data_IF_277871712536
#
_entry.id   IF_277871712536
#
_cell.length_a   1.000
_cell.length_b   1.000
_cell.length_c   1.000
_cell.angle_alpha   90.00
_cell.angle_beta   90.00
_cell.angle_gamma   90.00
#
_symmetry.space_group_name_H-M   'P 1'
#
loop_
_entity.id
_entity.type
_entity.pdbx_description
1 polymer ?
#
# COMPACT_ATOMS: atom_id res chain seq x y z
N UNK A 1 5.40 25.54 -5.75
CA UNK A 1 5.60 24.25 -5.02
C UNK A 1 4.62 23.83 -4.41
N UNK A 2 3.42 24.78 -3.83
CA UNK A 2 2.23 24.10 -3.23
C UNK A 2 1.76 22.67 -3.88
N UNK A 3 1.68 22.56 -5.16
CA UNK A 3 1.00 21.59 -6.09
C UNK A 3 1.62 20.37 -6.13
N UNK A 4 3.20 20.46 -6.28
CA UNK A 4 3.73 19.57 -6.18
C UNK A 4 3.29 18.29 -5.14
N UNK A 5 3.20 18.98 -4.09
CA UNK A 5 2.57 18.06 -2.55
C UNK A 5 1.36 17.53 -2.40
N UNK A 6 0.75 18.26 -3.91
CA UNK A 6 -0.98 17.62 -3.96
C UNK A 6 -0.75 15.93 -4.98
N UNK A 7 0.40 16.30 -6.01
CA UNK A 7 0.70 15.21 -6.80
C UNK A 7 1.44 14.15 -6.23
N UNK A 8 1.79 13.91 -4.75
CA UNK A 8 1.78 12.38 -4.14
C UNK A 8 0.96 11.72 -3.77
N UNK A 9 -0.80 11.78 -4.28
CA UNK A 9 -1.54 10.94 -4.27
C UNK A 9 -2.15 10.99 -5.09
N UNK A 10 -1.88 11.92 -6.59
CA UNK A 10 -2.35 11.63 -7.85
C UNK A 10 -2.19 10.16 -8.69
N UNK A 11 -0.35 9.56 -8.34
CA UNK A 11 0.11 8.66 -8.94
C UNK A 11 -1.01 7.16 -8.66
N UNK A 12 -1.17 7.51 -6.80
CA UNK A 12 -2.67 6.49 -6.54
C UNK A 12 -3.62 5.88 -6.61
N UNK A 13 -4.05 7.28 -7.02
CA UNK A 13 -5.63 6.88 -7.74
C UNK A 13 -5.39 6.80 -8.77
N UNK A 14 -4.46 6.82 -10.09
CA UNK A 14 -4.54 7.15 -11.16
C UNK A 14 -4.19 5.62 -11.47
N UNK A 15 -2.99 4.96 -10.72
CA UNK A 15 -2.83 3.39 -10.76
C UNK A 15 -4.19 2.35 -10.31
N UNK A 16 -4.82 2.79 -9.43
CA UNK A 16 -6.26 2.18 -8.46
C UNK A 16 -7.14 2.18 -10.20
N UNK A 17 -7.75 3.63 -10.52
CA UNK A 17 -8.70 3.97 -11.73
C UNK A 17 -7.87 2.99 -12.90
N UNK A 18 -6.87 2.91 -13.33
CA UNK A 18 -6.07 2.17 -14.63
C UNK A 18 -6.29 0.72 -14.26
N UNK A 19 -6.13 -0.22 -12.78
CA UNK A 19 -6.76 -1.57 -12.94
C UNK A 19 -7.94 -1.75 -12.77
N UNK A 20 -9.11 -0.83 -12.46
CA UNK A 20 -10.25 -0.93 -12.46
C UNK A 20 -10.92 -1.26 -13.65
N UNK A 21 -10.24 0.07 -14.78
CA UNK A 21 -10.47 0.14 -15.60
C UNK A 21 -10.74 -1.32 -16.95
N UNK A 22 -9.13 -1.67 -16.67
CA UNK A 22 -8.85 -2.88 -17.37
C UNK A 22 -9.43 -3.94 -16.39
N UNK A 23 -10.07 -4.11 -15.26
CA UNK A 23 -10.08 -4.99 -14.39
C UNK A 23 -12.11 -5.23 -14.95
N UNK A 24 -12.44 -4.19 -14.35
CA UNK A 24 -14.09 -3.87 -15.22
C UNK A 24 -14.65 -4.61 -16.54
N UNK A 25 -13.54 -3.98 -17.61
CA UNK A 25 -13.63 -4.02 -18.78
C UNK A 25 -13.43 -5.63 -18.98
N UNK A 26 -13.29 -6.52 -18.63
CA UNK A 26 -13.36 -7.86 -18.55
C UNK A 26 -14.52 -8.65 -18.36
N UNK A 27 -15.17 -8.09 -17.37
CA UNK A 27 -16.45 -8.49 -16.61
C UNK A 27 -17.38 -8.46 -18.50
N UNK A 28 -17.82 -9.69 -18.54
CA UNK A 28 -18.55 -11.17 -17.66
C UNK A 28 -17.38 -12.12 -17.70
N UNK A 29 -15.74 -11.94 -18.44
CA UNK A 29 -15.36 -13.03 -18.41
C UNK A 29 -14.51 -13.01 -17.56
N UNK A 30 -13.60 -14.27 -17.21
CA UNK A 30 -12.88 -14.30 -16.74
C UNK A 30 -11.02 -14.50 -17.28
N UNK A 31 -11.57 -15.64 -18.65
CA UNK A 31 -10.82 -15.84 -19.84
C UNK A 31 -11.91 -15.86 -20.82
N UNK A 32 -11.83 -14.94 -21.71
CA UNK A 32 -12.26 -14.45 -22.90
C UNK A 32 -12.95 -15.70 -23.66
N UNK A 33 -13.84 -15.48 -23.88
CA UNK A 33 -14.40 -17.02 -24.96
C UNK A 33 -14.34 -18.04 -24.23
N UNK A 34 -14.01 -18.38 -22.93
CA UNK A 34 -13.92 -19.58 -22.33
C UNK A 34 -14.60 -19.73 -20.82
N UNK A 35 -14.03 -19.21 -19.78
CA UNK A 35 -14.79 -18.90 -19.09
C UNK A 35 -15.52 -17.61 -17.96
N UNK A 36 -16.83 -17.81 -17.98
CA UNK A 36 -17.05 -16.94 -17.13
C UNK A 36 -17.04 -16.64 -15.85
N UNK A 37 -17.02 -15.25 -15.51
CA UNK A 37 -16.97 -14.73 -13.78
C UNK A 37 -18.03 -15.39 -12.70
N UNK A 38 -19.12 -15.91 -13.13
CA UNK A 38 -20.21 -16.63 -12.78
C UNK A 38 -19.87 -18.05 -12.01
N UNK A 39 -19.01 -19.07 -13.27
CA UNK A 39 -18.23 -20.04 -13.27
C UNK A 39 -17.30 -20.35 -12.31
N UNK A 40 -16.20 -18.78 -11.69
CA UNK A 40 -15.70 -18.99 -11.50
C UNK A 40 -15.79 -19.41 -9.53
N UNK A 41 -16.90 -19.47 -9.23
CA UNK A 41 -17.51 -19.13 -8.03
C UNK A 41 -17.63 -20.13 -6.92
N UNK A 42 -16.35 -20.53 -5.93
CA UNK A 42 -16.27 -21.75 -5.21
C UNK A 42 -17.39 -22.24 -4.14
N UNK A 43 -17.96 -23.01 -4.35
CA UNK A 43 -18.96 -23.89 -3.67
C UNK A 43 -18.76 -23.88 -1.83
N UNK A 44 -18.93 -22.48 -1.48
CA UNK A 44 -17.97 -22.61 -0.41
C UNK A 44 -19.65 -21.93 0.39
N UNK A 45 -19.93 -21.85 2.21
CA UNK A 45 -20.87 -20.71 2.86
C UNK A 45 -20.13 -19.18 2.74
N UNK A 46 -21.14 -19.12 2.74
CA UNK A 46 -20.93 -17.18 2.63
C UNK A 46 -20.42 -16.44 3.86
N UNK A 47 -20.31 -17.37 4.74
CA UNK A 47 -19.87 -17.05 5.95
C UNK A 47 -18.47 -16.99 6.25
N UNK A 48 -17.85 -17.93 5.40
CA UNK A 48 -16.53 -18.53 5.09
C UNK A 48 -15.91 -17.10 4.59
N UNK A 49 -16.61 -17.05 3.30
CA UNK A 49 -16.25 -16.16 2.96
C UNK A 49 -15.89 -14.42 2.97
N UNK A 50 -17.06 -14.17 4.02
CA UNK A 50 -17.40 -12.55 4.93
C UNK A 50 -16.38 -12.75 5.97
N UNK A 51 -15.92 -13.94 6.61
CA UNK A 51 -15.10 -14.37 7.80
C UNK A 51 -13.39 -13.56 7.17
N UNK A 52 -13.28 -14.35 6.03
CA UNK A 52 -11.92 -14.27 5.32
C UNK A 52 -11.26 -12.98 4.51
N UNK A 53 -12.70 -12.66 4.26
CA UNK A 53 -12.55 -10.82 3.84
C UNK A 53 -12.40 -10.10 4.79
N UNK A 54 -13.52 -9.79 5.87
CA UNK A 54 -12.72 -9.00 7.17
C UNK A 54 -11.82 -9.34 7.98
N UNK A 55 -11.06 -10.68 7.95
CA UNK A 55 -10.10 -10.78 8.45
C UNK A 55 -8.56 -10.11 7.46
N UNK A 56 -8.49 -10.58 6.27
CA UNK A 56 -7.83 -9.61 5.61
C UNK A 56 -7.77 -7.98 5.53
N UNK A 57 -9.48 -7.62 5.49
CA UNK A 57 -9.73 -6.08 5.73
C UNK A 57 -9.04 -5.60 6.87
N UNK A 58 -9.04 -6.16 7.79
CA UNK A 58 -8.44 -5.67 9.47
C UNK A 58 -7.09 -5.81 9.48
N UNK A 59 -6.64 -7.21 8.85
CA UNK A 59 -5.21 -6.78 8.55
C UNK A 59 -4.78 -6.09 7.83
N UNK A 60 -5.26 -6.17 6.46
CA UNK A 60 -4.25 -4.83 5.60
C UNK A 60 -4.51 -3.21 6.44
N UNK A 61 -5.68 -3.15 6.56
CA UNK A 61 -5.79 -1.92 8.12
C UNK A 61 -5.06 -1.61 8.84
N UNK A 62 -4.69 -2.53 9.84
CA UNK A 62 -3.57 -2.40 10.82
C UNK A 62 -2.07 -2.04 9.95
N UNK A 63 -1.72 -2.93 9.26
CA UNK A 63 -0.85 -3.01 8.22
C UNK A 63 -0.10 -0.93 7.84
N UNK A 64 -1.31 -0.64 7.15
CA UNK A 64 -1.71 0.84 6.69
C UNK A 64 -1.67 1.52 7.53
N UNK A 65 -2.26 1.41 8.88
CA UNK A 65 -1.85 2.03 10.54
C UNK A 65 -0.65 2.22 10.78
N UNK A 66 -0.05 1.22 10.60
CA UNK A 66 1.20 0.92 11.05
C UNK A 66 2.26 1.71 10.19
N UNK A 67 2.17 1.37 8.68
CA UNK A 67 3.08 2.24 7.60
C UNK A 67 2.84 3.40 7.91
N UNK A 68 2.10 4.32 7.66
CA UNK A 68 1.60 5.55 7.68
C UNK A 68 2.24 6.39 8.62
N UNK A 69 2.22 5.67 9.97
CA UNK A 69 2.68 5.85 11.54
C UNK A 69 4.32 6.31 11.19
N UNK A 70 4.69 4.78 10.80
CA UNK A 70 5.84 4.95 10.51
C UNK A 70 6.82 6.22 9.38
N UNK A 71 6.25 6.03 8.36
CA UNK A 71 6.26 7.71 7.80
C UNK A 71 6.30 9.00 8.22
N UNK A 72 5.47 8.77 9.02
CA UNK A 72 5.47 10.23 9.41
C UNK A 72 6.32 10.56 10.50
N UNK A 73 6.59 9.42 11.06
CA UNK A 73 7.81 9.38 12.17
C UNK A 73 9.32 9.67 11.91
N UNK A 74 9.61 8.91 10.97
CA UNK A 74 10.84 8.90 10.04
C UNK A 74 10.96 10.22 9.01
N UNK A 75 10.03 10.61 8.46
CA UNK A 75 10.06 11.60 7.29
C UNK A 75 10.23 12.72 8.03
N UNK A 76 9.38 12.86 9.48
CA UNK A 76 9.83 14.13 10.71
C UNK A 76 11.43 14.11 11.37
N UNK A 77 11.82 13.27 11.12
CA UNK A 77 13.14 13.23 12.11
C UNK A 77 14.28 13.73 11.29
N UNK A 78 14.46 13.93 10.31
CA UNK A 78 15.23 14.83 9.58
C UNK A 78 17.04 14.35 9.40
N UNK A 79 18.04 14.54 8.88
CA UNK A 79 19.23 14.18 8.77
C UNK A 79 19.58 14.40 10.07
N UNK A 80 19.62 14.80 11.15
CA UNK A 80 20.23 15.25 12.49
C UNK A 80 20.59 13.93 12.94
N UNK A 81 20.11 12.91 12.94
CA UNK A 81 20.49 11.76 13.83
C UNK A 81 21.73 11.00 12.94
N UNK A 82 22.30 11.44 12.01
CA UNK A 82 23.51 10.23 10.96
C UNK A 82 24.20 11.75 11.51
N UNK A 83 24.54 13.14 11.24
CA UNK A 83 25.39 13.66 11.66
C UNK A 83 26.13 13.99 13.01
N UNK A 84 25.58 13.62 14.34
CA UNK A 84 26.22 13.73 15.38
C UNK A 84 27.09 12.35 15.80
N UNK A 85 26.50 11.40 14.55
CA UNK A 85 27.45 9.86 15.01
C UNK A 85 28.89 10.30 14.06
N UNK A 86 28.69 11.17 13.04
CA UNK A 86 29.78 11.36 12.60
C UNK A 86 30.82 12.47 12.82
N UNK A 87 30.77 13.46 13.73
CA UNK A 87 31.54 14.27 14.51
C UNK A 87 31.97 13.91 15.76
N UNK A 88 30.88 12.91 16.43
CA UNK A 88 31.77 12.35 17.71
C UNK A 88 32.48 11.14 17.47
N UNK A 89 32.29 10.62 16.94
CA UNK A 89 33.13 9.20 16.23
C UNK A 89 34.73 9.56 15.46
N UNK A 90 34.87 11.12 14.91
CA UNK A 90 35.93 11.51 14.46
C UNK A 90 36.89 12.51 15.45
N UNK A 91 36.12 12.91 16.28
CA UNK A 91 37.00 13.78 17.64
C UNK A 91 37.63 12.72 18.53
N UNK A 92 37.31 11.32 18.66
CA UNK A 92 38.07 10.82 19.59
C UNK A 92 39.37 9.85 18.97
N UNK A 93 39.80 9.85 17.79
CA UNK A 93 40.69 9.12 17.58
C UNK A 93 41.83 10.16 17.18
N UNK A 94 41.86 11.45 18.01
CA UNK A 94 42.80 12.52 17.49
C UNK A 94 43.61 13.14 18.63
N UNK A 95 43.10 12.40 19.70
CA UNK A 95 43.57 13.27 20.74
C UNK A 95 44.57 12.43 21.51
#
# INVERSE_FOLDING_TARGET
>A
MKLVLYSVLLPYLAINAGWMVAEAGRQPWVVYGLMKTSEGVSPIALSQVVFSLAALVIFYTVLLIADVYLIIKYAKKGPESEVKYGLEGGVKHVS
#
